data_IF_072723774252
#
_entry.id   IF_072723774252
#
_cell.length_a   1.000
_cell.length_b   1.000
_cell.length_c   1.000
_cell.angle_alpha   90.00
_cell.angle_beta   90.00
_cell.angle_gamma   90.00
#
_symmetry.space_group_name_H-M   'P 1'
#
loop_
_entity.id
_entity.type
_entity.pdbx_description
1 polymer ?
#
# COMPACT_ATOMS: atom_id res chain seq x y z
N UNK A 1 -12.27 -23.00 9.71
CA UNK A 1 -10.82 -23.70 9.10
C UNK A 1 -10.45 -22.03 9.95
N UNK A 2 -8.94 -22.50 10.54
CA UNK A 2 -7.85 -21.43 10.68
C UNK A 2 -7.09 -21.12 9.12
N UNK A 3 -7.61 -19.92 9.20
CA UNK A 3 -7.03 -19.37 8.32
C UNK A 3 -5.31 -19.15 8.35
N UNK A 4 -4.63 -20.11 7.89
CA UNK A 4 -3.35 -19.72 7.74
C UNK A 4 -2.50 -18.66 8.16
N UNK A 5 -1.64 -18.32 8.89
CA UNK A 5 -1.37 -17.27 8.81
C UNK A 5 -0.50 -16.41 7.50
N UNK A 6 -0.29 -17.50 6.70
CA UNK A 6 0.81 -17.04 5.57
C UNK A 6 -0.24 -16.44 4.56
N UNK A 7 -1.46 -16.81 4.29
CA UNK A 7 -2.80 -16.32 3.29
C UNK A 7 -3.05 -14.74 3.37
N UNK A 8 -2.31 -13.87 5.17
CA UNK A 8 -2.94 -12.97 5.03
C UNK A 8 -1.74 -12.18 4.55
N UNK A 9 -0.37 -12.53 4.60
CA UNK A 9 0.50 -12.01 3.59
C UNK A 9 0.27 -12.06 2.37
N UNK A 10 0.07 -13.34 1.84
CA UNK A 10 0.14 -13.17 0.54
C UNK A 10 -1.47 -12.64 -0.34
N UNK A 11 -2.96 -12.14 0.49
CA UNK A 11 -3.39 -11.15 0.79
C UNK A 11 -2.92 -9.06 0.11
N UNK A 12 -2.02 -9.53 1.38
CA UNK A 12 -1.47 -8.44 1.13
C UNK A 12 0.05 -8.53 0.02
N UNK A 13 0.01 -8.90 -0.65
CA UNK A 13 0.86 -8.77 -1.83
C UNK A 13 0.11 -8.93 -2.85
N UNK A 14 -1.33 -9.07 -3.03
CA UNK A 14 -2.36 -8.83 -4.04
C UNK A 14 -2.98 -7.86 -3.76
N UNK A 15 -3.06 -7.08 -2.60
CA UNK A 15 -3.30 -5.85 -2.49
C UNK A 15 -2.55 -4.65 -2.71
N UNK A 16 -0.81 -5.01 -2.36
CA UNK A 16 0.26 -4.08 -2.91
C UNK A 16 0.37 -3.97 -4.51
N UNK A 17 -0.09 -5.19 -5.04
CA UNK A 17 0.03 -5.21 -6.45
C UNK A 17 -1.16 -4.56 -7.11
N UNK A 18 -2.22 -4.46 -6.69
CA UNK A 18 -3.54 -3.77 -7.02
C UNK A 18 -3.37 -2.51 -6.62
N UNK A 19 -2.63 -1.48 -5.78
CA UNK A 19 -2.03 -0.67 -5.27
C UNK A 19 -1.18 0.00 -6.60
N UNK A 20 -0.46 -0.98 -6.85
CA UNK A 20 0.63 -0.28 -7.67
C UNK A 20 0.05 -0.22 -9.31
N UNK A 21 -0.89 -1.22 -9.50
CA UNK A 21 -1.66 -1.09 -11.03
C UNK A 21 -2.43 0.16 -11.02
N UNK A 22 -3.47 0.49 -9.86
CA UNK A 22 -4.21 1.80 -9.94
C UNK A 22 -3.60 2.94 -9.55
N UNK A 23 -2.11 2.79 -9.38
CA UNK A 23 -1.59 4.13 -8.87
C UNK A 23 -0.47 4.23 -10.50
N UNK A 24 -0.30 3.03 -11.28
CA UNK A 24 -0.03 3.50 -12.79
C UNK A 24 -1.26 3.98 -13.54
N UNK A 25 -1.97 3.54 -13.37
CA UNK A 25 -3.36 3.89 -14.23
C UNK A 25 -3.77 5.29 -13.51
N UNK A 26 -3.55 6.03 -12.65
CA UNK A 26 -3.88 7.50 -11.75
C UNK A 26 -5.27 7.46 -11.05
N UNK A 27 -5.71 5.82 -10.77
CA UNK A 27 -6.90 5.99 -10.29
C UNK A 27 -6.44 6.09 -8.57
N UNK A 28 -6.33 7.19 -7.92
CA UNK A 28 -5.88 7.93 -6.74
C UNK A 28 -6.84 7.38 -5.81
N UNK A 29 -8.45 7.14 -6.11
CA UNK A 29 -9.60 6.79 -5.40
C UNK A 29 -9.35 5.69 -4.76
N UNK A 30 -9.36 4.81 -5.85
CA UNK A 30 -8.63 3.38 -5.90
C UNK A 30 -7.53 2.69 -4.89
N UNK A 31 -5.90 3.29 -5.27
CA UNK A 31 -4.98 3.43 -4.45
C UNK A 31 -5.65 3.61 -3.40
N UNK A 32 -6.49 4.49 -2.54
CA UNK A 32 -6.79 4.74 -1.25
C UNK A 32 -7.43 3.80 -0.68
N UNK A 33 -9.04 3.64 -1.48
CA UNK A 33 -9.66 2.13 -1.19
C UNK A 33 -8.95 0.85 -0.64
N UNK A 34 -7.39 0.52 -1.36
CA UNK A 34 -6.95 -0.78 -1.32
C UNK A 34 -6.11 -0.62 0.10
N UNK A 35 -5.45 0.69 0.00
CA UNK A 35 -4.47 1.22 1.65
C UNK A 35 -5.64 0.63 3.00
N UNK A 36 -7.07 1.22 2.69
CA UNK A 36 -8.25 0.91 4.05
C UNK A 36 -8.10 -0.37 3.64
N UNK A 37 -7.98 -1.25 2.72
CA UNK A 37 -8.11 -3.11 2.78
C UNK A 37 -7.07 -3.75 3.60
N UNK A 38 -5.16 -2.88 3.11
CA UNK A 38 -4.43 -3.09 3.80
C UNK A 38 -4.29 -3.08 4.91
N UNK A 39 -4.73 -1.87 5.69
CA UNK A 39 -5.13 -1.71 7.35
C UNK A 39 -5.82 -2.51 7.86
N UNK A 40 -6.81 -3.15 7.56
CA UNK A 40 -7.89 -4.05 8.05
C UNK A 40 -7.02 -5.44 7.73
N UNK A 41 -6.54 -5.89 6.65
CA UNK A 41 -5.85 -6.83 6.66
C UNK A 41 -4.27 -7.50 7.87
N UNK A 42 -3.75 -6.08 7.95
CA UNK A 42 -2.74 -5.71 8.87
C UNK A 42 -3.23 -6.08 10.07
N UNK A 43 -4.35 -5.74 10.57
CA UNK A 43 -5.36 -5.57 11.61
C UNK A 43 -5.38 -7.08 12.31
N UNK A 44 -6.44 -7.83 10.93
CA UNK A 44 -6.07 -9.63 11.55
C UNK A 44 -5.08 -9.94 11.80
N UNK A 45 -3.93 -10.08 10.38
CA UNK A 45 -3.05 -10.89 11.02
C UNK A 45 -1.71 -10.25 12.23
N UNK A 46 -2.04 -9.39 13.07
CA UNK A 46 -1.58 -8.87 14.01
C UNK A 46 -2.71 -9.78 15.01
N UNK A 47 -3.87 -9.74 14.87
CA UNK A 47 -4.54 -10.93 15.98
C UNK A 47 -4.48 -12.53 15.84
N UNK A 48 -4.34 -12.51 14.68
CA UNK A 48 -3.87 -13.83 14.15
C UNK A 48 -2.78 -15.01 14.40
N UNK A 49 -1.24 -13.67 14.78
CA UNK A 49 -0.04 -13.95 14.91
C UNK A 49 0.13 -13.91 16.41
N UNK A 50 -0.88 -13.60 17.36
CA UNK A 50 -1.08 -13.98 18.76
C UNK A 50 -1.39 -15.35 19.08
N UNK A 51 -2.25 -15.82 18.40
CA UNK A 51 -2.87 -17.52 18.63
C UNK A 51 -1.69 -18.42 17.95
N UNK A 52 -1.09 -18.33 16.44
CA UNK A 52 -0.34 -19.14 15.60
C UNK A 52 0.76 -18.80 15.22
N UNK A 53 1.85 -19.61 15.23
CA UNK A 53 3.13 -19.80 14.86
C UNK A 53 3.46 -19.93 13.16
N UNK A 54 4.18 -19.42 12.59
CA UNK A 54 4.35 -19.76 11.10
C UNK A 54 5.34 -21.10 11.49
N UNK A 55 5.24 -21.72 10.52
CA UNK A 55 6.64 -23.07 10.22
C UNK A 55 8.00 -22.02 9.47
N UNK A 56 9.23 -22.81 9.84
CA UNK A 56 10.34 -21.85 9.48
C UNK A 56 10.48 -21.98 7.85
N UNK A 57 9.48 -22.77 6.74
CA UNK A 57 8.86 -22.86 5.60
C UNK A 57 8.12 -21.76 5.33
N UNK A 58 6.91 -21.14 6.02
CA UNK A 58 6.37 -19.69 6.09
C UNK A 58 7.14 -18.81 6.49
N UNK A 59 8.15 -18.50 7.31
CA UNK A 59 8.81 -17.36 7.34
C UNK A 59 9.77 -17.27 6.38
N UNK A 60 10.45 -18.28 5.63
CA UNK A 60 11.02 -18.10 4.34
C UNK A 60 10.12 -17.16 3.59
N UNK A 61 9.14 -17.53 3.30
CA UNK A 61 7.91 -17.17 2.62
C UNK A 61 7.59 -16.00 2.62
N UNK A 62 7.00 -15.71 3.93
CA UNK A 62 6.63 -14.19 4.68
C UNK A 62 7.73 -13.23 4.32
N UNK A 63 9.24 -13.44 4.29
CA UNK A 63 10.26 -12.33 4.09
C UNK A 63 10.14 -12.05 2.13
N UNK A 64 10.12 -13.18 2.16
CA UNK A 64 10.02 -12.61 0.15
C UNK A 64 8.74 -11.71 0.14
N UNK A 65 7.50 -12.15 0.47
CA UNK A 65 6.22 -11.74 0.20
C UNK A 65 6.58 -10.03 0.59
N UNK A 66 7.27 -9.95 1.71
CA UNK A 66 7.43 -8.42 2.36
C UNK A 66 8.31 -7.79 1.47
N UNK A 67 9.69 -8.30 0.99
CA UNK A 67 9.93 -7.75 -0.09
C UNK A 67 9.83 -7.10 -1.29
N UNK A 68 8.83 -8.05 -2.00
CA UNK A 68 7.73 -7.59 -3.01
C UNK A 68 6.45 -6.37 -2.39
N UNK A 69 6.38 -6.77 -1.53
CA UNK A 69 5.11 -5.34 -1.18
C UNK A 69 5.87 -4.33 -0.50
N UNK A 70 6.97 -4.35 -0.02
CA UNK A 70 7.62 -2.64 -0.21
C UNK A 70 8.31 -2.19 -1.57
N UNK A 71 8.14 -3.50 -2.45
CA UNK A 71 8.87 -2.90 -3.46
C UNK A 71 8.10 -2.36 -4.87
N UNK A 72 6.70 -3.11 -4.25
CA UNK A 72 5.35 -1.89 -4.63
C UNK A 72 4.95 -0.35 -4.34
N UNK A 73 4.98 -0.49 -3.04
CA UNK A 73 4.79 0.48 -2.08
C UNK A 73 5.85 1.68 -2.53
N UNK A 74 6.86 1.32 -2.44
CA UNK A 74 8.03 2.30 -3.13
C UNK A 74 8.03 3.23 -4.48
N UNK A 75 7.22 2.24 -5.63
CA UNK A 75 6.85 2.71 -7.03
C UNK A 75 5.38 3.34 -6.58
N UNK A 76 4.79 3.03 -5.95
CA UNK A 76 3.28 4.13 -5.25
C UNK A 76 3.86 5.22 -5.01
N UNK A 77 4.76 5.14 -3.90
CA UNK A 77 5.15 6.70 -4.05
C UNK A 77 5.79 7.20 -4.98
N UNK A 78 6.82 6.90 -5.43
CA UNK A 78 7.62 7.50 -6.52
C UNK A 78 6.21 7.88 -7.73
N UNK A 79 5.35 7.29 -8.12
CA UNK A 79 4.15 7.88 -9.16
C UNK A 79 3.32 9.07 -8.05
N UNK A 80 3.48 9.26 -7.16
CA UNK A 80 2.95 10.11 -6.03
C UNK A 80 3.33 11.26 -6.13
N UNK A 81 4.56 11.47 -6.19
CA UNK A 81 5.64 12.21 -6.17
C UNK A 81 5.43 13.52 -6.98
N UNK A 82 5.01 13.44 -7.93
CA UNK A 82 5.00 14.48 -9.40
C UNK A 82 3.80 15.58 -8.88
N UNK A 83 3.17 15.73 -8.42
CA UNK A 83 1.73 16.32 -8.03
C UNK A 83 1.86 17.18 -6.75
N UNK A 84 2.57 16.98 -6.22
CA UNK A 84 3.24 17.58 -4.76
C UNK A 84 3.29 19.32 -5.13
N UNK A 85 4.24 18.78 -6.12
CA UNK A 85 4.83 20.11 -6.58
C UNK A 85 4.08 21.08 -7.53
N UNK A 86 3.34 20.48 -8.64
CA UNK A 86 2.13 21.22 -8.97
C UNK A 86 1.29 21.44 -8.57
N UNK A 87 1.28 21.16 -7.94
CA UNK A 87 -0.35 21.89 -6.82
C UNK A 87 0.12 22.41 -5.75
N UNK A 88 1.33 22.76 -5.57
CA UNK A 88 2.05 24.04 -5.24
C UNK A 88 2.28 24.93 -5.66
N UNK A 89 2.72 24.98 -6.80
CA UNK A 89 2.96 26.11 -8.11
C UNK A 89 1.76 26.40 -8.53
N UNK A 90 0.45 25.79 -8.45
CA UNK A 90 -0.96 25.93 -8.84
C UNK A 90 -1.61 27.12 -7.94
N UNK A 91 -1.73 26.76 -6.72
CA UNK A 91 -1.90 27.76 -5.37
C UNK A 91 -1.29 28.51 -5.13
N UNK A 92 0.33 28.87 -5.24
CA UNK A 92 0.89 29.98 -5.77
C UNK A 92 0.57 31.01 -6.28
N UNK A 93 0.26 30.45 -7.75
CA UNK A 93 -0.33 31.16 -8.68
C UNK A 93 -1.46 31.78 -8.56
N UNK A 94 -2.48 30.90 -7.38
CA UNK A 94 -3.52 31.69 -7.24
C UNK A 94 -3.71 33.28 -6.44
N UNK A 95 -2.68 32.67 -5.10
CA UNK A 95 -2.68 34.37 -4.62
C UNK A 95 -1.88 35.05 -5.18
N UNK A 96 -1.42 34.84 -5.76
CA UNK A 96 -0.20 36.33 -6.78
C UNK A 96 -1.44 37.12 -7.32
N UNK A 97 -2.64 36.16 -8.24
CA UNK A 97 -3.80 37.17 -9.00
C UNK A 97 -4.60 37.97 -8.16
N UNK A 98 -4.63 37.63 -6.54
CA UNK A 98 -5.42 38.88 -6.16
C UNK A 98 -4.96 40.10 -5.45
N UNK A 99 -3.79 40.21 -5.68
CA UNK A 99 -3.00 41.29 -5.72
C UNK A 99 -2.87 42.65 -6.51
N UNK A 100 -3.78 42.36 -7.65
CA UNK A 100 -4.19 43.58 -8.58
C UNK A 100 -5.57 44.45 -8.66
#
# INVERSE_FOLDING_TARGET
MVQPLISYYEALEQASEQMLAAARAGQWDDVVRLEGACAVLIAQLRQASLEHNLTPEHQRNKRQIMQRILRNDAQVRQLAEPWIEDIDFMLRRQQQGFLH
#
